data_IF_035033424714
#
_entry.id   IF_035033424714
#
_cell.length_a   1.000
_cell.length_b   1.000
_cell.length_c   1.000
_cell.angle_alpha   90.00
_cell.angle_beta   90.00
_cell.angle_gamma   90.00
#
_symmetry.space_group_name_H-M   'P 1'
#
loop_
_entity.id
_entity.type
_entity.pdbx_description
1 polymer ?
#
# COMPACT_ATOMS: atom_id res chain seq x y z
N UNK A 1 -11.33 0.21 -10.48
CA UNK A 1 -10.37 1.37 -11.37
C UNK A 1 -9.34 0.45 -12.18
N UNK A 2 -8.72 -0.70 -11.62
CA UNK A 2 -7.36 -1.83 -12.51
C UNK A 2 -8.39 -2.34 -13.55
N UNK A 3 -10.11 -2.71 -14.30
CA UNK A 3 -10.14 -2.96 -15.47
C UNK A 3 -9.46 -3.31 -16.26
N UNK A 4 -9.07 -2.07 -16.76
CA UNK A 4 -8.53 -2.02 -18.32
C UNK A 4 -7.45 -2.35 -18.02
N UNK A 5 -6.24 -2.52 -17.05
CA UNK A 5 -4.79 -3.35 -17.53
C UNK A 5 -5.45 -4.77 -17.44
N UNK A 6 -6.17 -5.40 -16.65
CA UNK A 6 -6.59 -7.03 -17.31
C UNK A 6 -7.69 -6.88 -18.62
N UNK A 7 -7.90 -6.12 -19.12
CA UNK A 7 -8.37 -6.05 -20.30
C UNK A 7 -7.47 -5.91 -21.45
N UNK A 8 -5.93 -4.69 -21.37
CA UNK A 8 -5.22 -4.77 -22.12
C UNK A 8 -4.11 -5.76 -21.92
N UNK A 9 -3.68 -6.24 -21.12
CA UNK A 9 -2.84 -7.52 -20.80
C UNK A 9 -3.42 -8.49 -21.54
N UNK A 10 -4.54 -8.75 -22.78
CA UNK A 10 -4.64 -10.28 -23.39
C UNK A 10 -4.25 -10.02 -24.92
N UNK A 11 -3.40 -8.59 -25.06
CA UNK A 11 -3.08 -8.48 -26.07
C UNK A 11 -1.99 -8.07 -25.98
N UNK A 12 -0.83 -8.62 -26.60
CA UNK A 12 0.72 -7.34 -26.75
C UNK A 12 0.54 -6.14 -27.46
N UNK A 13 -0.17 -6.17 -28.79
CA UNK A 13 -0.68 -4.52 -29.20
C UNK A 13 -0.63 -3.81 -28.30
N UNK A 14 -1.83 -4.19 -27.60
CA UNK A 14 -2.82 -3.42 -26.64
C UNK A 14 -1.61 -2.98 -25.66
N UNK A 15 -0.78 -3.67 -25.19
CA UNK A 15 0.02 -2.87 -23.91
C UNK A 15 1.08 -2.38 -24.99
N UNK A 16 1.51 -2.02 -25.70
CA UNK A 16 2.43 -1.64 -26.34
C UNK A 16 1.81 -0.31 -26.56
N UNK A 17 0.07 -0.49 -27.05
CA UNK A 17 -0.50 0.46 -27.80
C UNK A 17 -0.31 1.82 -26.53
N UNK A 18 -1.44 1.30 -25.43
CA UNK A 18 -1.16 1.40 -23.83
C UNK A 18 -0.30 2.62 -23.29
N UNK A 19 0.99 2.32 -23.75
CA UNK A 19 2.16 2.31 -23.00
C UNK A 19 2.72 3.68 -24.04
N UNK A 20 2.83 3.28 -25.33
CA UNK A 20 3.37 4.56 -26.57
C UNK A 20 1.74 5.78 -25.65
N UNK A 21 0.90 5.19 -25.87
CA UNK A 21 -0.18 7.26 -25.58
C UNK A 21 -0.13 7.14 -24.40
N UNK A 22 0.03 6.72 -23.19
CA UNK A 22 0.38 7.17 -21.96
C UNK A 22 1.79 8.28 -22.30
N UNK A 23 2.71 7.92 -22.70
CA UNK A 23 3.77 8.39 -22.71
C UNK A 23 3.35 9.66 -23.87
N UNK A 24 2.66 9.76 -24.75
CA UNK A 24 2.24 10.40 -25.97
C UNK A 24 1.48 11.74 -25.12
N UNK A 25 0.66 11.38 -23.71
CA UNK A 25 0.00 12.04 -23.12
C UNK A 25 0.60 12.68 -21.85
N UNK A 26 1.57 12.46 -21.34
CA UNK A 26 2.73 13.38 -20.67
C UNK A 26 3.57 14.02 -21.38
N UNK A 27 4.03 14.08 -22.61
CA UNK A 27 4.27 14.84 -23.46
C UNK A 27 3.60 15.95 -23.47
N UNK A 28 2.08 16.04 -23.75
CA UNK A 28 1.82 17.22 -23.79
C UNK A 28 1.61 18.13 -22.66
N UNK A 29 2.11 18.11 -21.20
CA UNK A 29 2.23 18.73 -20.34
C UNK A 29 3.98 18.78 -20.19
N UNK A 30 4.04 19.76 -19.52
CA UNK A 30 5.62 20.27 -19.23
C UNK A 30 5.46 19.84 -17.63
N UNK A 31 4.70 19.33 -16.86
CA UNK A 31 4.41 19.85 -15.05
C UNK A 31 4.70 18.09 -14.96
N UNK A 32 4.46 17.36 -15.89
CA UNK A 32 4.72 16.00 -15.76
C UNK A 32 6.05 15.56 -15.71
N UNK A 33 6.64 15.04 -14.60
CA UNK A 33 7.84 14.28 -14.54
C UNK A 33 7.99 12.44 -14.55
N UNK A 34 7.00 12.16 -15.28
CA UNK A 34 7.18 10.80 -15.31
C UNK A 34 5.84 9.89 -15.19
N UNK A 35 5.61 8.60 -15.14
CA UNK A 35 4.58 7.94 -14.96
C UNK A 35 4.65 6.81 -13.61
N UNK A 36 3.46 6.75 -12.91
CA UNK A 36 3.66 5.76 -11.72
C UNK A 36 2.29 4.69 -12.37
N UNK A 37 2.49 3.74 -12.29
CA UNK A 37 1.90 2.19 -12.56
C UNK A 37 1.17 1.58 -11.51
N UNK A 38 -0.22 2.11 -10.86
CA UNK A 38 -0.88 1.27 -10.13
C UNK A 38 -1.86 0.54 -10.33
N UNK A 39 -1.84 -0.42 -11.16
CA UNK A 39 -2.10 -1.66 -11.65
C UNK A 39 -2.31 -3.12 -10.33
N UNK A 40 -3.56 -2.74 -9.64
CA UNK A 40 -4.66 -3.48 -8.37
C UNK A 40 -5.29 -4.98 -9.05
N UNK A 41 -4.79 -5.95 -9.35
CA UNK A 41 -3.32 -6.24 -9.51
C UNK A 41 -2.83 -7.24 -10.49
N UNK A 42 -1.74 -7.64 -11.08
CA UNK A 42 -1.30 -8.21 -12.28
C UNK A 42 -1.58 -9.63 -11.07
N UNK A 43 -2.39 -10.79 -11.75
CA UNK A 43 -2.30 -12.16 -11.04
C UNK A 43 -3.48 -11.65 -10.48
N UNK A 44 -4.73 -10.99 -10.48
CA UNK A 44 -6.09 -10.84 -9.55
C UNK A 44 -5.75 -10.40 -7.81
N UNK A 45 -6.23 -10.63 -7.49
CA UNK A 45 -6.39 -10.05 -5.76
C UNK A 45 -7.31 -8.45 -5.78
N UNK A 46 -7.56 -7.99 -7.15
CA UNK A 46 -8.48 -6.54 -6.93
C UNK A 46 -9.34 -6.91 -6.40
N UNK A 47 -10.43 -5.89 -6.78
CA UNK A 47 -11.92 -5.68 -6.97
C UNK A 47 -12.42 -6.60 -7.22
N UNK A 48 -12.12 -6.49 -8.63
CA UNK A 48 -12.78 -7.22 -9.86
C UNK A 48 -12.37 -8.63 -10.40
N UNK A 49 -11.30 -9.01 -9.57
CA UNK A 49 -10.51 -10.37 -9.79
C UNK A 49 -10.08 -10.99 -8.44
N UNK A 50 -11.05 -11.23 -7.62
CA UNK A 50 -11.08 -11.32 -6.26
C UNK A 50 -10.60 -13.07 -6.27
N UNK A 51 -9.44 -13.25 -5.66
CA UNK A 51 -9.00 -14.68 -5.32
C UNK A 51 -10.45 -15.58 -4.89
N UNK A 52 -11.16 -14.94 -3.88
CA UNK A 52 -12.09 -16.03 -2.95
C UNK A 52 -13.67 -15.78 -3.96
N UNK A 53 -13.72 -15.42 -4.93
CA UNK A 53 -15.13 -15.52 -5.53
C UNK A 53 -14.94 -16.15 -6.99
N UNK A 54 -14.88 -17.68 -6.87
CA UNK A 54 -14.96 -18.40 -8.51
C UNK A 54 -15.33 -17.70 -9.30
N UNK A 55 -16.11 -16.76 -9.56
CA UNK A 55 -16.78 -16.32 -10.81
C UNK A 55 -15.53 -15.17 -11.92
N UNK A 56 -14.89 -14.48 -10.87
CA UNK A 56 -13.81 -13.64 -10.96
C UNK A 56 -12.55 -14.05 -10.39
N UNK A 57 -12.41 -14.88 -9.89
CA UNK A 57 -10.78 -15.79 -9.68
C UNK A 57 -10.06 -16.08 -11.42
N UNK A 58 -8.79 -15.57 -11.06
CA UNK A 58 -8.18 -16.13 -12.11
C UNK A 58 -7.74 -17.22 -12.58
N UNK A 59 -7.26 -18.06 -13.90
CA UNK A 59 -6.73 -19.21 -13.62
C UNK A 59 -5.16 -18.68 -13.76
N UNK A 60 -4.76 -20.01 -13.62
CA UNK A 60 -3.15 -19.98 -13.84
C UNK A 60 -2.42 -19.41 -14.73
N UNK A 61 -3.15 -19.12 -16.15
CA UNK A 61 -2.34 -20.12 -17.17
C UNK A 61 -2.70 -17.56 -17.36
N UNK A 62 -3.83 -17.06 -17.07
CA UNK A 62 -4.41 -15.90 -16.77
C UNK A 62 -3.07 -15.32 -16.06
N UNK A 63 -3.12 -15.44 -14.97
CA UNK A 63 -1.79 -15.12 -14.08
C UNK A 63 -0.44 -15.17 -14.77
N UNK A 64 -0.03 -16.25 -15.14
CA UNK A 64 0.85 -15.74 -15.91
C UNK A 64 1.06 -14.79 -17.08
N UNK A 65 -0.08 -15.11 -17.93
CA UNK A 65 -0.21 -14.01 -19.06
C UNK A 65 0.17 -12.66 -18.60
N UNK A 66 -0.46 -12.14 -16.91
CA UNK A 66 -0.75 -10.79 -16.69
C UNK A 66 0.92 -10.82 -15.82
N UNK A 67 1.52 -11.48 -15.31
CA UNK A 67 2.80 -11.07 -15.41
C UNK A 67 3.74 -10.85 -16.36
N UNK A 68 3.61 -11.40 -17.52
CA UNK A 68 4.31 -11.35 -18.50
C UNK A 68 4.04 -9.86 -19.22
N UNK A 69 2.52 -9.76 -19.29
CA UNK A 69 2.10 -8.02 -19.74
C UNK A 69 2.38 -7.13 -18.87
N UNK A 70 2.61 -7.24 -17.53
CA UNK A 70 3.22 -6.16 -16.83
C UNK A 70 4.35 -5.95 -16.94
N UNK A 71 5.29 -7.09 -17.42
CA UNK A 71 7.05 -7.17 -17.72
C UNK A 71 6.98 -6.26 -19.13
N UNK A 72 6.37 -6.47 -20.04
CA UNK A 72 6.42 -5.62 -21.44
C UNK A 72 5.76 -4.49 -21.39
N UNK A 73 5.06 -4.33 -20.32
CA UNK A 73 4.32 -2.75 -20.06
C UNK A 73 5.14 -1.63 -19.52
N UNK A 74 6.04 -1.98 -18.36
CA UNK A 74 7.32 -1.86 -18.07
C UNK A 74 8.13 -1.50 -18.85
N UNK A 75 8.73 -2.18 -19.64
CA UNK A 75 9.51 -2.26 -20.80
C UNK A 75 9.47 -1.27 -22.04
N UNK A 76 8.09 -1.07 -22.55
CA UNK A 76 7.26 -0.56 -23.90
C UNK A 76 7.46 0.99 -22.98
N UNK A 77 7.25 1.53 -21.65
CA UNK A 77 6.80 2.54 -20.86
C UNK A 77 8.32 3.32 -20.98
N UNK A 78 9.55 2.21 -20.24
CA UNK A 78 10.61 2.88 -20.58
C UNK A 78 11.24 3.08 -21.63
N UNK A 79 11.45 2.72 -22.54
CA UNK A 79 11.72 2.89 -23.79
C UNK A 79 10.92 3.70 -24.56
N UNK A 80 9.32 4.31 -24.03
CA UNK A 80 9.20 5.23 -25.27
C UNK A 80 9.14 6.90 -24.26
N UNK A 81 9.54 6.32 -22.81
CA UNK A 81 10.15 7.25 -22.11
C UNK A 81 11.53 8.14 -22.69
N UNK A 82 12.41 6.83 -22.45
CA UNK A 82 13.49 7.19 -22.79
C UNK A 82 14.05 7.78 -24.61
N UNK A 83 13.30 7.31 -25.43
CA UNK A 83 12.66 8.45 -26.65
C UNK A 83 12.14 9.94 -26.49
N UNK A 84 11.36 9.60 -25.30
CA UNK A 84 10.66 11.21 -24.78
C UNK A 84 11.91 12.17 -24.60
N UNK A 85 13.19 11.80 -23.48
CA UNK A 85 14.00 12.07 -22.61
C UNK A 85 14.79 12.95 -23.88
N UNK A 86 15.29 11.68 -25.00
CA UNK A 86 16.17 12.26 -25.94
C UNK A 86 15.61 13.67 -27.06
N UNK A 87 14.41 13.77 -27.11
CA UNK A 87 13.57 14.73 -27.85
C UNK A 87 13.54 16.09 -26.70
N UNK A 88 13.02 16.16 -25.37
CA UNK A 88 12.86 17.41 -24.33
C UNK A 88 14.13 17.84 -23.59
N UNK A 89 14.98 16.72 -23.37
CA UNK A 89 16.46 16.89 -22.57
C UNK A 89 16.18 16.58 -21.33
N UNK A 90 14.46 16.29 -20.69
CA UNK A 90 14.38 15.79 -19.70
C UNK A 90 14.23 14.63 -19.47
N UNK A 91 14.64 14.12 -18.27
CA UNK A 91 14.63 12.99 -17.53
C UNK A 91 13.03 12.04 -16.82
N UNK A 92 12.73 11.44 -17.01
CA UNK A 92 10.96 10.79 -17.22
C UNK A 92 11.17 9.66 -16.39
N UNK A 93 10.89 9.68 -15.09
CA UNK A 93 10.89 8.65 -14.34
C UNK A 93 9.92 7.53 -14.47
N UNK A 94 10.09 6.40 -13.91
CA UNK A 94 8.81 5.51 -14.05
C UNK A 94 8.91 4.77 -12.86
N UNK A 95 7.67 4.77 -12.12
CA UNK A 95 7.31 4.26 -10.86
C UNK A 95 6.32 3.30 -10.93
N UNK A 96 6.15 2.44 -10.05
CA UNK A 96 5.01 1.57 -9.83
C UNK A 96 4.68 1.10 -8.24
N UNK A 97 3.30 1.26 -7.83
CA UNK A 97 2.63 0.90 -6.76
C UNK A 97 2.31 -0.39 -6.70
N UNK A 98 2.49 -0.96 -6.25
CA UNK A 98 2.05 -2.43 -5.78
C UNK A 98 1.42 -3.64 -4.53
N UNK A 99 1.01 -4.28 -4.85
CA UNK A 99 0.01 -4.82 -3.73
C UNK A 99 1.63 -5.93 -3.16
N UNK A 100 1.60 -6.41 -1.67
CA UNK A 100 2.51 -6.66 -0.92
C UNK A 100 2.01 -8.31 -0.86
N UNK A 101 2.83 -8.95 -0.43
CA UNK A 101 2.48 -10.26 -0.05
C UNK A 101 2.13 -10.99 -1.14
N UNK A 102 1.62 -11.99 -1.16
CA UNK A 102 1.08 -13.23 -2.40
C UNK A 102 0.68 -12.68 -4.09
N UNK A 103 0.24 -10.82 -4.01
CA UNK A 103 0.31 -10.12 -4.61
C UNK A 103 1.79 -9.88 -5.59
N UNK A 104 2.53 -9.51 -4.92
CA UNK A 104 4.20 -9.42 -5.02
C UNK A 104 4.73 -10.55 -6.19
N UNK A 105 3.91 -11.95 -6.01
CA UNK A 105 4.88 -12.80 -6.73
C UNK A 105 4.34 -13.21 -8.40
N UNK A 106 3.51 -12.01 -8.26
CA UNK A 106 2.44 -12.08 -9.90
C UNK A 106 3.76 -11.38 -10.73
N UNK A 107 4.78 -10.76 -10.05
CA UNK A 107 5.61 -9.73 -11.24
C UNK A 107 6.74 -10.13 -11.12
N UNK A 108 7.86 -10.07 -12.31
CA UNK A 108 8.74 -10.52 -12.64
C UNK A 108 10.15 -9.64 -12.09
N UNK A 109 10.08 -9.07 -11.08
CA UNK A 109 11.38 -8.13 -10.44
C UNK A 109 12.84 -8.42 -10.74
N UNK A 110 13.12 -9.47 -10.94
CA UNK A 110 14.38 -8.93 -11.55
C UNK A 110 14.33 -8.59 -13.06
N UNK A 111 13.20 -8.55 -13.86
CA UNK A 111 13.24 -7.82 -15.01
C UNK A 111 12.48 -6.69 -15.39
N UNK A 112 11.36 -6.32 -14.45
CA UNK A 112 11.29 -5.09 -14.10
C UNK A 112 11.89 -4.15 -13.11
N UNK A 113 13.09 -4.89 -12.48
CA UNK A 113 13.74 -3.58 -11.64
C UNK A 113 14.55 -2.76 -12.71
N UNK A 114 14.70 -3.26 -13.70
CA UNK A 114 15.82 -2.87 -14.59
C UNK A 114 15.46 -1.71 -15.53
N UNK A 115 14.08 -1.67 -15.45
CA UNK A 115 13.11 -0.61 -16.56
C UNK A 115 12.44 0.63 -15.49
N UNK A 116 12.06 0.28 -14.11
CA UNK A 116 11.49 1.02 -13.00
C UNK A 116 12.92 1.74 -12.03
N UNK A 117 12.33 3.35 -11.37
CA UNK A 117 13.07 3.85 -10.75
C UNK A 117 12.70 3.50 -9.65
N UNK A 118 11.49 3.54 -9.24
CA UNK A 118 10.71 3.25 -7.70
C UNK A 118 9.67 2.23 -8.03
N UNK A 119 9.86 1.51 -6.69
CA UNK A 119 8.92 0.90 -6.42
C UNK A 119 8.09 1.57 -4.81
N UNK A 120 6.81 1.48 -5.22
CA UNK A 120 5.75 2.20 -3.82
C UNK A 120 5.43 0.76 -3.08
N UNK A 121 5.68 0.01 -2.42
CA UNK A 121 5.09 -0.98 -1.44
C UNK A 121 3.85 -0.80 -0.70
N UNK A 122 2.56 -0.86 -1.08
CA UNK A 122 1.45 -0.19 -0.22
C UNK A 122 1.79 -1.20 1.13
N UNK A 123 2.02 -1.16 1.93
CA UNK A 123 2.30 -1.47 3.21
C UNK A 123 1.54 -1.15 3.96
N UNK A 124 0.32 -1.22 3.95
CA UNK A 124 -0.89 -0.90 4.56
C UNK A 124 -1.84 -1.89 4.08
N UNK A 125 -3.43 -1.55 4.33
CA UNK A 125 -4.79 -2.40 4.39
C UNK A 125 -4.18 -4.13 4.02
N UNK A 126 -3.48 -4.47 5.20
CA UNK A 126 -3.30 -5.38 5.33
C UNK A 126 -5.08 -6.37 6.07
N UNK A 127 -5.17 -5.56 6.76
CA UNK A 127 -6.89 -6.09 7.77
C UNK A 127 -7.58 -4.43 7.29
N UNK A 128 -8.76 -4.96 7.08
CA UNK A 128 -9.88 -3.71 7.25
C UNK A 128 -11.30 -4.11 7.54
N UNK A 129 -12.51 -3.36 7.08
CA UNK A 129 -13.60 -3.51 7.70
C UNK A 129 -14.35 -4.73 6.52
N UNK A 130 -13.77 -5.24 5.67
CA UNK A 130 -14.03 -5.77 4.92
C UNK A 130 -14.27 -7.41 5.33
N UNK A 131 -13.43 -7.42 6.22
CA UNK A 131 -13.26 -9.07 7.32
C UNK A 131 -13.86 -8.69 8.52
N UNK A 132 -14.04 -9.57 9.05
CA UNK A 132 -14.44 -9.95 10.93
C UNK A 132 -13.03 -10.04 11.69
N UNK A 133 -11.39 -10.34 10.96
CA UNK A 133 -10.07 -10.39 11.38
C UNK A 133 -9.79 -8.98 11.83
N UNK A 134 -9.81 -8.10 13.32
CA UNK A 134 -9.20 -7.51 13.89
C UNK A 134 -7.79 -7.17 13.79
N UNK A 135 -7.23 -6.08 14.01
CA UNK A 135 -5.66 -5.99 14.03
C UNK A 135 -4.97 -4.58 13.48
N UNK A 136 -3.62 -4.76 13.07
CA UNK A 136 -3.05 -3.66 12.84
C UNK A 136 -3.18 -4.12 11.00
N UNK A 137 -3.63 -3.21 10.94
CA UNK A 137 -3.49 -2.28 8.56
C UNK A 137 -2.43 -2.33 8.32
N UNK A 138 -0.88 -1.70 8.90
CA UNK A 138 -0.08 -1.39 8.47
C UNK A 138 1.37 -1.07 9.57
N UNK A 139 0.96 -2.43 10.32
CA UNK A 139 2.47 -2.38 11.37
C UNK A 139 3.66 -2.65 10.64
N UNK A 140 4.70 -2.05 11.11
CA UNK A 140 6.22 -2.22 10.85
C UNK A 140 6.60 -4.16 11.23
N UNK A 141 6.56 -4.43 11.84
CA UNK A 141 6.98 -5.84 12.36
C UNK A 141 5.75 -6.38 12.60
N UNK A 142 5.57 -7.66 11.75
CA UNK A 142 4.36 -8.72 12.15
C UNK A 142 4.74 -9.61 13.68
N UNK A 143 3.54 -9.89 14.44
CA UNK A 143 3.57 -9.98 15.82
C UNK A 143 2.93 -11.68 16.12
N UNK A 144 3.17 -12.31 16.97
CA UNK A 144 2.79 -13.02 17.51
C UNK A 144 1.23 -13.48 16.99
N UNK A 145 0.99 -12.54 17.75
CA UNK A 145 -0.80 -12.41 18.09
C UNK A 145 -1.11 -11.73 16.85
N UNK A 146 -0.51 -11.47 15.80
CA UNK A 146 -1.44 -10.81 13.94
C UNK A 146 -1.18 -12.34 13.26
N UNK A 147 -2.12 -11.48 12.33
CA UNK A 147 -2.83 -12.29 11.50
C UNK A 147 -1.65 -12.75 10.20
N UNK A 148 -1.31 -13.87 10.02
CA UNK A 148 -0.49 -14.23 9.29
C UNK A 148 1.17 -13.85 8.37
N UNK A 149 1.48 -13.75 9.58
CA UNK A 149 2.49 -12.98 9.77
C UNK A 149 2.92 -11.98 9.19
N UNK A 150 1.60 -10.83 8.88
CA UNK A 150 1.46 -9.61 7.84
C UNK A 150 2.55 -8.65 8.96
N UNK A 151 3.62 -7.94 8.24
CA UNK A 151 3.61 -6.70 8.12
C UNK A 151 4.96 -5.96 7.09
N UNK A 152 5.09 -4.61 7.66
CA UNK A 152 6.17 -4.38 6.85
C UNK A 152 7.40 -4.84 6.27
N UNK A 153 8.32 -5.37 7.52
CA UNK A 153 9.60 -5.75 7.52
C UNK A 153 9.34 -7.46 6.61
N UNK A 154 8.52 -8.22 6.72
CA UNK A 154 8.12 -9.35 6.18
C UNK A 154 8.00 -9.48 5.13
N UNK A 155 7.13 -8.35 4.44
CA UNK A 155 6.36 -8.21 2.90
C UNK A 155 7.73 -7.04 2.34
N UNK A 156 8.61 -6.67 2.82
CA UNK A 156 9.33 -5.75 1.87
C UNK A 156 11.13 -6.97 1.68
N UNK A 157 11.13 -8.06 2.93
CA UNK A 157 12.05 -9.21 2.84
C UNK A 157 11.45 -9.92 1.77
N UNK A 158 10.42 -10.28 1.42
CA UNK A 158 9.48 -11.15 0.57
C UNK A 158 10.12 -10.34 -0.61
N UNK A 159 9.48 -9.03 -0.98
CA UNK A 159 10.52 -8.16 -2.09
C UNK A 159 11.83 -8.60 -2.64
N UNK A 160 12.49 -8.87 -1.27
CA UNK A 160 13.71 -8.52 -1.72
C UNK A 160 14.15 -10.01 -2.07
N UNK A 161 13.84 -11.33 -1.39
CA UNK A 161 14.18 -12.44 -2.34
C UNK A 161 13.32 -12.58 -2.96
N UNK A 162 12.76 -12.37 -3.65
CA UNK A 162 11.74 -12.22 -5.40
C UNK A 162 13.11 -11.34 -6.02
N UNK A 163 13.62 -10.35 -5.70
CA UNK A 163 15.04 -9.96 -6.48
C UNK A 163 14.48 -8.30 -7.01
N UNK A 164 13.88 -7.89 -5.85
CA UNK A 164 13.96 -6.54 -6.17
C UNK A 164 14.81 -5.46 -5.83
N UNK A 165 15.99 -5.07 -6.10
CA UNK A 165 16.69 -4.03 -5.44
C UNK A 165 15.86 -3.28 -4.55
N UNK A 166 16.70 -3.36 -3.12
CA UNK A 166 16.49 -2.75 -2.01
C UNK A 166 16.29 -1.20 -2.13
N UNK A 167 17.47 -0.57 -2.97
CA UNK A 167 17.65 1.09 -3.03
C UNK A 167 16.71 1.44 -4.40
N UNK A 168 15.56 0.99 -4.60
CA UNK A 168 14.52 1.59 -5.45
C UNK A 168 13.14 1.04 -4.49
N UNK A 169 13.52 0.29 -3.37
CA UNK A 169 11.45 0.23 -2.86
C UNK A 169 11.21 1.56 -1.81
N UNK A 170 10.41 1.83 -2.21
CA UNK A 170 9.85 3.00 -0.92
C UNK A 170 8.27 2.61 -0.35
N UNK A 171 8.63 2.64 0.86
CA UNK A 171 7.79 1.75 2.14
C UNK A 171 6.24 2.95 2.09
N UNK A 172 5.52 2.22 2.56
CA UNK A 172 4.07 2.79 2.64
C UNK A 172 3.74 2.95 4.17
N UNK A 173 3.60 4.53 4.26
CA UNK A 173 2.33 4.72 5.30
C UNK A 173 0.70 5.72 5.21
N UNK A 174 0.30 5.04 5.92
CA UNK A 174 -1.21 5.38 5.97
C UNK A 174 -1.69 6.68 6.52
N UNK A 175 -2.09 7.57 6.18
CA UNK A 175 -2.56 8.84 6.68
C UNK A 175 -4.12 8.73 6.72
N UNK A 176 -4.50 7.07 7.09
CA UNK A 176 -6.08 7.12 7.39
C UNK A 176 -5.71 5.59 8.63
N UNK A 177 -6.73 5.68 8.73
CA UNK A 177 -7.26 4.14 9.68
C UNK A 177 -8.43 3.09 9.24
N UNK A 178 -8.50 1.95 9.48
CA UNK A 178 -9.44 0.85 9.32
C UNK A 178 -10.00 0.40 11.10
N UNK A 179 -11.24 0.31 10.78
CA UNK A 179 -12.15 0.11 12.30
C UNK A 179 -13.08 -0.87 12.06
N UNK A 180 -13.21 -1.07 13.12
CA UNK A 180 -13.91 -2.57 13.59
C UNK A 180 -15.28 -2.22 14.96
N UNK A 181 -16.43 -2.50 14.44
CA UNK A 181 -17.38 -2.58 15.88
C UNK A 181 -17.77 -4.45 16.53
N UNK A 182 -17.83 -4.10 17.77
CA UNK A 182 -18.54 -5.23 18.18
C UNK A 182 -17.00 -6.24 18.89
N UNK A 183 -15.86 -5.79 18.89
CA UNK A 183 -14.91 -6.51 19.15
C UNK A 183 -14.89 -7.10 20.66
N UNK A 184 -14.39 -8.55 20.89
CA UNK A 184 -14.27 -9.20 22.04
C UNK A 184 -13.28 -9.02 22.49
N UNK A 185 -13.28 -9.81 23.62
CA UNK A 185 -12.45 -9.68 24.46
C UNK A 185 -10.74 -9.09 24.27
N UNK A 186 -10.90 -8.16 24.37
CA UNK A 186 -9.67 -7.32 23.98
C UNK A 186 -9.98 -5.73 25.90
N UNK A 187 -8.92 -6.57 26.21
CA UNK A 187 -8.93 -5.40 27.36
C UNK A 187 -8.00 -4.09 27.14
N UNK A 188 -7.71 -3.61 25.91
CA UNK A 188 -7.30 -2.14 25.48
C UNK A 188 -5.70 -1.93 25.47
N UNK A 189 -4.67 -2.97 26.01
CA UNK A 189 -3.57 -3.32 26.34
C UNK A 189 -2.75 -4.42 25.52
N UNK A 190 -3.49 -5.81 25.02
CA UNK A 190 -2.52 -6.56 24.75
C UNK A 190 -3.73 -6.81 23.45
N UNK A 191 -3.24 -7.08 22.44
CA UNK A 191 -3.64 -7.96 21.24
C UNK A 191 -4.20 -9.32 21.37
N UNK A 192 -5.71 -10.24 21.50
CA UNK A 192 -5.46 -11.57 22.01
C UNK A 192 -5.01 -11.91 20.27
N UNK A 193 -4.18 -13.45 20.56
CA UNK A 193 -3.81 -14.20 19.42
C UNK A 193 -5.06 -14.71 18.39
N UNK A 194 -6.30 -14.72 18.61
CA UNK A 194 -7.17 -14.48 17.41
C UNK A 194 -7.84 -13.04 17.42
N UNK A 195 -7.46 -11.94 17.36
CA UNK A 195 -8.39 -11.00 17.64
C UNK A 195 -9.52 -10.68 16.11
N UNK A 196 -10.57 -10.51 16.95
CA UNK A 196 -11.48 -10.63 16.29
C UNK A 196 -12.94 -9.64 16.66
N UNK A 197 -13.48 -9.02 15.33
CA UNK A 197 -14.83 -8.13 15.48
C UNK A 197 -16.08 -8.79 15.02
N UNK A 198 -17.18 -8.01 15.20
CA UNK A 198 -18.38 -8.74 14.98
C UNK A 198 -18.25 -8.44 13.07
N UNK A 199 -17.84 -7.37 13.05
CA UNK A 199 -17.82 -7.17 11.22
C UNK A 199 -17.24 -5.36 11.36
N UNK A 200 -16.37 -4.70 10.29
CA UNK A 200 -16.09 -3.63 10.04
C UNK A 200 -16.76 -2.56 10.63
N UNK A 201 -16.46 -1.05 10.99
CA UNK A 201 -17.66 -0.37 11.45
C UNK A 201 -18.54 0.02 10.87
N UNK A 202 -19.24 0.29 11.15
CA UNK A 202 -20.50 0.65 10.16
C UNK A 202 -20.41 1.99 10.11
N UNK A 203 -19.28 2.68 9.97
CA UNK A 203 -19.07 4.63 10.18
C UNK A 203 -17.92 4.70 9.43
N UNK A 204 -17.31 6.05 9.39
CA UNK A 204 -16.17 5.98 9.07
C UNK A 204 -16.41 7.51 8.46
N UNK A 205 -15.15 8.10 7.95
CA UNK A 205 -14.90 9.55 7.39
C UNK A 205 -15.87 9.36 5.96
N UNK A 206 -15.39 8.79 5.16
CA UNK A 206 -15.54 8.56 3.68
C UNK A 206 -16.03 7.62 3.55
N UNK A 207 -16.41 6.29 3.89
CA UNK A 207 -16.51 5.34 4.20
C UNK A 207 -16.73 4.44 5.17
N UNK A 208 -17.73 3.57 5.38
CA UNK A 208 -17.51 2.73 6.80
C UNK A 208 -16.53 1.83 6.54
N UNK A 209 -16.04 1.77 7.59
CA UNK A 209 -14.29 1.44 8.56
C UNK A 209 -13.29 2.07 8.07
N UNK A 210 -13.37 3.26 7.51
CA UNK A 210 -12.20 4.00 6.79
C UNK A 210 -12.05 5.41 7.47
N UNK A 211 -11.04 5.52 8.18
CA UNK A 211 -11.14 6.72 8.73
C UNK A 211 -9.86 7.80 8.84
N UNK A 212 -10.19 8.91 8.05
CA UNK A 212 -9.15 10.03 7.88
C UNK A 212 -8.21 10.22 9.01
N UNK A 213 -6.68 10.58 8.97
CA UNK A 213 -6.08 10.60 10.10
C UNK A 213 -6.57 12.25 10.71
N UNK A 214 -6.78 13.36 10.01
CA UNK A 214 -6.94 14.51 10.44
C UNK A 214 -8.42 14.14 11.22
N UNK A 215 -9.27 13.13 11.15
CA UNK A 215 -10.55 12.74 11.73
C UNK A 215 -10.54 12.25 12.54
N UNK A 216 -9.96 11.27 12.91
CA UNK A 216 -9.34 10.16 14.22
C UNK A 216 -9.02 11.58 15.24
N UNK A 217 -7.95 12.14 14.97
CA UNK A 217 -7.49 13.49 15.70
C UNK A 217 -8.01 14.31 16.17
N UNK A 218 -9.60 14.45 15.41
CA UNK A 218 -10.35 15.74 15.83
C UNK A 218 -11.74 14.61 16.60
N UNK A 219 -11.89 13.69 16.36
CA UNK A 219 -13.35 13.56 16.88
C UNK A 219 -13.42 11.86 17.23
N UNK A 220 -12.18 11.50 17.37
CA UNK A 220 -12.05 9.97 19.07
C UNK A 220 -10.85 10.15 18.87
N UNK A 221 -11.03 10.95 20.05
CA UNK A 221 -10.51 11.29 21.72
C UNK A 221 -10.50 11.27 22.90
N UNK A 222 -10.22 10.95 23.87
CA UNK A 222 -10.61 10.81 25.45
C UNK A 222 -12.44 10.85 25.48
N UNK A 223 -12.87 12.36 25.10
CA UNK A 223 -13.30 12.68 25.21
C UNK A 223 -14.92 11.96 24.80
N UNK A 224 -14.98 11.40 23.91
CA UNK A 224 -15.54 10.70 22.94
C UNK A 224 -15.08 8.97 23.46
N UNK A 225 -14.56 9.07 24.24
CA UNK A 225 -14.29 7.43 24.82
C UNK A 225 -12.83 6.54 24.44
N UNK A 226 -12.42 7.38 23.43
CA UNK A 226 -11.48 6.98 22.60
C UNK A 226 -10.00 6.75 23.56
N UNK A 227 -9.57 5.65 23.69
CA UNK A 227 -7.82 5.27 23.96
C UNK A 227 -6.83 4.76 23.37
N UNK A 228 -5.60 6.06 23.12
CA UNK A 228 -5.18 5.48 21.98
C UNK A 228 -3.81 4.23 22.89
N UNK A 229 -4.05 3.01 22.02
CA UNK A 229 -2.77 2.07 22.50
C UNK A 229 -1.97 2.30 21.59
N UNK A 230 -0.48 1.46 22.04
CA UNK A 230 0.78 1.33 20.98
C UNK A 230 0.89 -0.08 21.25
N UNK A 231 1.02 -1.09 20.24
CA UNK A 231 1.56 -2.24 20.15
C UNK A 231 3.23 -1.77 19.96
N UNK A 232 3.69 -2.07 20.69
CA UNK A 232 5.58 -1.16 20.71
C UNK A 232 6.03 -2.79 19.92
N UNK A 233 5.66 -4.25 20.28
CA UNK A 233 6.93 -5.27 19.33
C UNK A 233 6.03 -4.62 17.45
N UNK A 234 4.90 -4.57 17.26
CA UNK A 234 4.55 -3.96 15.75
C UNK A 234 4.90 -2.84 15.87
N UNK A 235 5.16 -1.85 16.13
CA UNK A 235 5.11 -0.90 16.17
C UNK A 235 4.08 0.12 15.64
N UNK A 236 3.30 -0.30 15.96
CA UNK A 236 1.40 0.22 15.66
C UNK A 236 0.59 0.79 16.59
N UNK A 237 0.13 1.82 16.17
CA UNK A 237 -1.17 2.47 17.01
C UNK A 237 -2.40 1.95 16.56
N UNK A 238 -3.05 2.33 17.57
CA UNK A 238 -4.67 1.75 17.93
C UNK A 238 -5.26 3.03 18.52
N UNK A 239 -6.51 3.15 18.56
CA UNK A 239 -7.93 3.73 18.99
C UNK A 239 -8.19 2.58 19.47
N UNK A 240 -9.04 2.31 20.71
CA UNK A 240 -9.87 1.76 21.69
C UNK A 240 -10.97 2.31 22.62
N UNK A 241 -12.31 2.21 22.21
CA UNK A 241 -13.28 2.07 22.86
C UNK A 241 -14.49 1.11 23.53
N UNK A 242 -14.13 1.29 24.78
CA UNK A 242 -14.53 -0.03 25.83
C UNK A 242 -16.34 -0.40 25.34
N UNK A 243 -16.44 0.86 25.70
CA UNK A 243 -17.85 1.12 25.68
C UNK A 243 -18.92 0.59 24.43
N UNK A 244 -18.16 1.77 23.47
CA UNK A 244 -18.70 1.23 21.81
C UNK A 244 -18.25 0.09 21.38
N UNK A 245 -16.93 -1.10 22.31
CA UNK A 245 -16.46 -2.06 21.35
C UNK A 245 -15.78 -1.46 20.17
N UNK A 246 -15.65 -0.71 20.24
CA UNK A 246 -14.53 -0.26 18.52
C UNK A 246 -13.23 0.04 18.66
N UNK A 247 -11.96 -0.83 17.82
CA UNK A 247 -11.11 -0.81 17.35
C UNK A 247 -10.67 0.03 16.19
N UNK A 248 -10.27 0.75 15.79
CA UNK A 248 -9.34 1.39 14.90
C UNK A 248 -7.80 1.50 14.76
N UNK A 249 -7.47 0.89 13.74
CA UNK A 249 -5.99 0.49 13.34
C UNK A 249 -5.60 1.84 12.55
N UNK A 250 -4.41 2.32 12.57
CA UNK A 250 -4.10 3.50 12.28
C UNK A 250 -2.21 3.56 11.91
N UNK A 251 -1.75 4.92 11.16
CA UNK A 251 -0.49 5.19 11.76
C UNK A 251 -0.42 6.33 12.31
N UNK A 252 0.61 6.80 13.38
CA UNK A 252 0.81 8.02 14.06
C UNK A 252 2.24 8.42 13.75
N UNK A 253 2.07 9.73 14.21
CA UNK A 253 3.89 10.27 14.02
C UNK A 253 4.97 9.02 14.98
N UNK A 254 4.77 8.71 15.74
CA UNK A 254 5.61 7.14 16.38
C UNK A 254 5.99 6.15 15.26
N UNK A 255 5.19 5.96 15.06
CA UNK A 255 4.85 4.01 13.52
C UNK A 255 5.80 4.87 12.53
N UNK A 256 5.40 6.22 11.98
CA UNK A 256 5.84 6.79 10.81
C UNK A 256 7.61 7.11 10.99
N UNK A 257 7.57 7.85 12.10
CA UNK A 257 9.27 7.67 12.73
C UNK A 257 9.86 6.58 12.45
N UNK A 258 9.10 5.38 13.50
CA UNK A 258 9.40 3.45 13.77
C UNK A 258 9.87 3.58 11.94
N UNK A 259 9.32 3.52 11.08
CA UNK A 259 8.75 3.46 9.30
C UNK A 259 9.88 4.41 9.02
N UNK A 260 10.56 5.29 9.05
CA UNK A 260 11.29 6.02 8.47
C UNK A 260 13.02 5.60 9.14
N UNK A 261 13.13 5.16 10.54
CA UNK A 261 14.34 4.84 10.93
C UNK A 261 14.60 3.31 10.56
N UNK A 262 12.90 2.62 9.92
CA UNK A 262 13.45 1.31 9.30
C UNK A 262 14.51 1.58 7.95
N UNK A 263 13.43 2.20 7.21
CA UNK A 263 13.65 2.34 5.96
C UNK A 263 15.71 2.80 5.92
N UNK A 264 15.68 3.72 7.03
CA UNK A 264 16.92 3.97 7.04
C UNK A 264 17.83 2.78 7.02
N UNK A 265 17.76 2.41 8.00
CA UNK A 265 18.68 1.53 8.84
C UNK A 265 19.05 0.03 7.09
N UNK A 266 18.06 -0.42 6.64
CA UNK A 266 17.62 -1.29 5.73
C UNK A 266 18.21 -0.36 4.37
N UNK A 267 18.51 0.41 4.21
CA UNK A 267 18.82 1.26 3.47
C UNK A 267 17.48 1.11 1.88
N UNK A 268 16.57 1.54 2.53
CA UNK A 268 15.62 1.68 1.17
C UNK A 268 15.53 3.03 0.81
N UNK A 269 14.86 2.73 -0.27
CA UNK A 269 14.67 4.44 -0.99
C UNK A 269 14.43 5.49 -0.42
N UNK A 270 12.87 5.40 0.56
CA UNK A 270 12.20 5.97 1.24
C UNK A 270 11.01 5.70 1.41
N UNK A 271 10.18 6.82 2.14
CA UNK A 271 8.73 6.32 2.34
C UNK A 271 7.86 6.72 1.64
N UNK A 272 6.72 6.55 1.07
CA UNK A 272 5.39 7.31 0.49
C UNK A 272 4.01 7.10 1.59
N UNK A 273 3.43 7.90 0.74
CA UNK A 273 1.77 8.51 1.58
C UNK A 273 0.57 8.05 0.55
N UNK A 274 -0.34 7.50 1.39
CA UNK A 274 -1.58 7.01 0.97
C UNK A 274 -2.33 7.80 2.17
N UNK A 275 -3.23 8.68 1.71
CA UNK A 275 -3.15 9.84 1.28
C UNK A 275 -3.14 11.15 1.70
N UNK A 276 -2.28 12.02 0.89
CA UNK A 276 -1.50 13.51 1.63
C UNK A 276 -3.13 14.27 2.07
N UNK A 277 -4.29 14.21 1.56
CA UNK A 277 -5.15 14.64 2.51
C UNK A 277 -5.85 14.12 3.71
N UNK A 278 -5.33 13.02 4.63
CA UNK A 278 -5.37 12.28 5.60
C UNK A 278 -5.01 13.52 6.86
N UNK A 279 -3.97 14.10 6.08
CA UNK A 279 -2.82 15.16 6.65
C UNK A 279 -3.17 16.26 7.02
N UNK A 280 -4.20 17.28 6.99
CA UNK A 280 -4.34 18.45 6.62
C UNK A 280 -3.79 18.90 7.52
N UNK A 281 -3.21 19.08 8.29
CA UNK A 281 -2.38 20.09 9.28
C UNK A 281 -0.90 19.95 9.34
N UNK A 282 -0.40 18.61 8.30
CA UNK A 282 1.15 18.71 8.06
C UNK A 282 1.57 17.91 8.81
N UNK A 283 1.07 17.68 10.18
CA UNK A 283 2.06 16.88 11.42
C UNK A 283 2.88 15.46 10.79
N UNK A 284 2.09 14.28 10.45
CA UNK A 284 2.62 13.36 9.40
C UNK A 284 3.53 13.74 8.47
N UNK A 285 3.54 14.61 7.66
CA UNK A 285 3.94 14.84 6.50
C UNK A 285 5.65 15.30 7.52
N UNK A 286 5.33 15.93 8.18
CA UNK A 286 6.24 16.86 9.00
C UNK A 286 7.42 15.67 9.66
N UNK A 287 6.79 14.82 10.29
CA UNK A 287 7.26 13.60 11.30
C UNK A 287 8.05 12.98 10.34
N UNK A 288 7.27 12.69 8.95
CA UNK A 288 8.20 11.91 7.96
C UNK A 288 9.53 12.30 7.35
N UNK A 289 9.20 13.97 7.22
CA UNK A 289 10.21 14.86 6.36
C UNK A 289 11.54 14.53 7.65
N UNK A 290 11.15 15.04 8.80
CA UNK A 290 11.87 15.17 10.21
C UNK A 290 12.96 13.93 9.95
N UNK A 291 12.19 12.79 10.24
CA UNK A 291 13.11 11.40 10.17
C UNK A 291 13.58 11.12 9.22
N UNK A 292 13.34 11.33 7.98
CA UNK A 292 13.75 10.60 6.94
C UNK A 292 15.21 11.87 6.50
N UNK A 293 15.66 12.87 7.30
CA UNK A 293 16.60 13.89 7.13
C UNK A 293 18.20 13.09 8.24
N UNK A 294 18.87 13.12 7.29
CA UNK A 294 20.21 12.84 7.74
C UNK A 294 20.52 13.85 9.44
#
# INVERSE_FOLDING_TARGET
MSEPFHAMAKDPENVKWFAKTAVELIAKYDFFDGIDLDWEYPGGGGLTTSPWNPETKLSDEIKLSEKQAFTLLVKELRQNMDALSSKTGKDYQLGTAVGVGFKATSIDWPEVSKDIDLMFAMTYDYLGGWGTQTGHLTNLFATENGWWGMGTDAFIKQMLDLGMPADKIVVGAAFYGRGWEGTKNFDGKNLPTEFTSAKGASFGTMEPASFQFWDLVRNYTSKEGYVEGYDENAHAPYLWNAEKQVFISYDNAKSIKAKADWVKQNKHAGLFVWELSGDNKGELTKTMSEALRK
#
